data_IF_250787455200
#
_entry.id   IF_250787455200
#
_cell.length_a   1.000
_cell.length_b   1.000
_cell.length_c   1.000
_cell.angle_alpha   90.00
_cell.angle_beta   90.00
_cell.angle_gamma   90.00
#
_symmetry.space_group_name_H-M   'P 1'
#
loop_
_entity.id
_entity.type
_entity.pdbx_description
1 polymer ?
#
# COMPACT_ATOMS: atom_id res chain seq x y z
N UNK A 1 -14.63 15.44 18.16
CA UNK A 1 -15.43 14.32 17.77
C UNK A 1 -14.10 13.45 16.38
N UNK A 2 -14.45 12.13 16.96
CA UNK A 2 -12.97 11.63 16.21
C UNK A 2 -13.54 11.37 14.64
N UNK A 3 -12.29 11.23 13.98
CA UNK A 3 -12.58 11.26 12.69
C UNK A 3 -11.79 10.01 12.34
N UNK A 4 -12.77 9.11 11.36
CA UNK A 4 -12.85 7.87 11.22
C UNK A 4 -12.77 7.70 9.78
N UNK A 5 -12.04 7.13 9.24
CA UNK A 5 -11.59 6.37 7.66
C UNK A 5 -12.08 5.24 7.70
N UNK A 6 -12.71 4.65 6.48
CA UNK A 6 -13.81 3.88 5.86
C UNK A 6 -13.09 2.65 5.29
N UNK A 7 -13.37 1.42 5.79
CA UNK A 7 -12.26 0.32 5.47
C UNK A 7 -13.31 -0.87 5.35
N UNK A 8 -12.80 -1.53 4.00
CA UNK A 8 -14.01 -2.71 3.65
C UNK A 8 -13.99 -4.05 4.92
N UNK A 9 -14.78 -4.84 4.99
CA UNK A 9 -14.68 -5.59 6.01
C UNK A 9 -13.96 -6.56 5.05
N UNK A 10 -12.92 -7.75 5.88
CA UNK A 10 -12.22 -8.35 5.09
C UNK A 10 -13.05 -9.36 3.97
N UNK A 11 -13.85 -10.03 4.18
CA UNK A 11 -15.05 -10.48 3.23
C UNK A 11 -15.16 -9.75 2.31
N UNK A 12 -15.65 -8.45 2.26
CA UNK A 12 -15.96 -7.79 1.09
C UNK A 12 -14.77 -7.23 0.28
N UNK A 13 -13.48 -7.59 0.89
CA UNK A 13 -12.18 -7.19 -0.13
C UNK A 13 -12.23 -8.27 -1.86
N UNK A 14 -12.21 -7.76 -2.84
CA UNK A 14 -12.46 -7.90 -4.12
C UNK A 14 -11.32 -8.07 -4.57
N UNK A 15 -10.84 -9.29 -5.59
CA UNK A 15 -10.00 -9.61 -6.24
C UNK A 15 -9.66 -8.64 -7.23
N UNK A 16 -10.99 -8.02 -8.14
CA UNK A 16 -10.78 -6.66 -8.98
C UNK A 16 -10.28 -5.71 -8.35
N UNK A 17 -10.71 -5.24 -7.48
CA UNK A 17 -10.29 -4.00 -6.19
C UNK A 17 -8.41 -3.83 -6.07
N UNK A 18 -8.33 -4.92 -5.76
CA UNK A 18 -7.19 -5.77 -5.14
C UNK A 18 -6.19 -5.36 -6.62
N UNK A 19 -6.10 -6.01 -7.74
CA UNK A 19 -5.88 -6.03 -8.80
C UNK A 19 -5.31 -4.60 -9.36
N UNK A 20 -6.52 -4.22 -9.68
CA UNK A 20 -6.20 -2.49 -9.79
C UNK A 20 -5.76 -1.98 -9.20
N UNK A 21 -5.67 -2.16 -7.79
CA UNK A 21 -4.69 -1.10 -6.77
C UNK A 21 -2.92 -1.46 -7.00
N UNK A 22 -2.92 -2.90 -7.52
CA UNK A 22 -1.25 -3.43 -7.41
C UNK A 22 -0.71 -2.71 -8.96
N UNK A 23 -1.89 -2.89 -9.69
CA UNK A 23 -1.34 -2.19 -11.34
C UNK A 23 -0.54 -1.39 -11.06
N UNK A 24 -0.60 0.12 -10.18
CA UNK A 24 0.40 1.15 -10.04
C UNK A 24 1.21 1.26 -9.50
N UNK A 25 2.71 1.56 -10.11
CA UNK A 25 4.02 1.58 -9.36
C UNK A 25 4.25 1.79 -8.44
N UNK A 26 3.51 3.13 -7.94
CA UNK A 26 3.36 4.17 -6.54
C UNK A 26 2.61 3.33 -5.85
N UNK A 27 1.43 2.73 -6.12
CA UNK A 27 0.77 1.99 -5.03
C UNK A 27 1.96 0.89 -4.56
N UNK A 28 2.34 0.26 -5.61
CA UNK A 28 3.40 -0.58 -4.94
C UNK A 28 4.90 -0.24 -4.48
N UNK A 29 4.88 1.18 -4.54
CA UNK A 29 6.11 1.33 -3.76
C UNK A 29 5.58 1.84 -2.08
N UNK A 30 4.53 2.10 -2.31
CA UNK A 30 3.87 2.19 -0.74
C UNK A 30 4.03 0.90 -0.05
N UNK A 31 3.83 -0.22 -0.45
CA UNK A 31 3.12 -1.69 -0.40
C UNK A 31 4.32 -1.70 0.03
N UNK A 32 5.57 -1.67 -0.39
CA UNK A 32 6.99 -2.61 -0.25
C UNK A 32 7.33 -1.86 1.07
N UNK A 33 7.48 -0.45 1.14
CA UNK A 33 7.67 0.18 1.93
C UNK A 33 7.17 -0.22 3.86
N UNK A 34 6.35 -0.69 3.36
CA UNK A 34 5.00 -0.83 4.48
C UNK A 34 5.55 -2.42 4.58
N UNK A 35 5.71 -3.01 4.18
CA UNK A 35 6.11 -4.80 4.16
C UNK A 35 7.88 -4.85 4.82
N UNK A 36 8.49 -3.67 4.60
CA UNK A 36 9.69 -3.98 5.24
C UNK A 36 9.69 -3.62 6.92
N UNK A 37 8.83 -3.52 7.78
CA UNK A 37 8.26 -3.35 8.61
C UNK A 37 8.18 -1.98 9.15
N UNK A 38 7.66 -1.49 8.35
CA UNK A 38 7.32 0.29 8.47
C UNK A 38 6.12 0.22 8.72
N UNK A 39 5.43 -1.03 9.38
CA UNK A 39 3.80 -0.31 10.02
C UNK A 39 3.61 0.72 10.33
N UNK A 40 2.38 1.50 10.69
CA UNK A 40 2.38 2.54 11.52
C UNK A 40 3.37 3.74 11.05
N UNK A 41 3.61 3.75 9.50
CA UNK A 41 4.03 5.00 9.05
C UNK A 41 3.10 6.22 8.50
N UNK A 42 3.82 6.68 8.69
CA UNK A 42 3.03 8.23 8.08
C UNK A 42 2.67 8.32 7.05
N UNK A 43 1.73 9.22 6.29
CA UNK A 43 1.78 9.28 4.72
C UNK A 43 2.77 10.15 4.68
N UNK A 44 3.07 11.07 5.09
CA UNK A 44 4.35 12.34 4.72
C UNK A 44 5.81 11.58 4.87
N UNK A 45 5.73 10.60 5.90
CA UNK A 45 6.79 9.78 5.30
C UNK A 45 7.31 9.04 4.29
N UNK A 46 6.33 9.12 3.52
CA UNK A 46 7.02 8.41 2.21
C UNK A 46 7.41 9.08 1.24
N UNK A 47 8.34 9.00 0.73
CA UNK A 47 8.89 9.97 -0.41
C UNK A 47 8.67 9.42 -1.99
N UNK A 48 7.67 9.63 -2.54
CA UNK A 48 6.82 9.50 -3.61
C UNK A 48 6.95 10.60 -4.47
N UNK A 49 7.42 9.91 -5.89
CA UNK A 49 7.40 10.69 -7.13
C UNK A 49 6.30 11.48 -7.10
N UNK A 50 5.17 11.88 -6.62
CA UNK A 50 4.36 12.44 -7.32
C UNK A 50 4.00 13.82 -6.51
N UNK A 51 2.99 14.38 -6.70
CA UNK A 51 2.55 15.47 -5.97
C UNK A 51 1.68 15.17 -4.35
N UNK A 52 1.33 15.73 -3.19
CA UNK A 52 1.22 15.50 -2.23
C UNK A 52 -0.37 14.85 -2.36
N UNK A 53 -0.89 15.66 -3.88
CA UNK A 53 -2.93 15.16 -3.78
C UNK A 53 -2.81 13.92 -4.42
N UNK A 54 -2.08 13.48 -5.06
CA UNK A 54 -1.84 12.68 -6.10
C UNK A 54 -1.42 11.36 -5.09
N UNK A 55 -0.25 11.70 -4.02
CA UNK A 55 -0.48 10.48 -2.74
C UNK A 55 -1.50 10.26 -2.27
N UNK A 56 -2.17 11.63 -1.70
CA UNK A 56 -3.36 11.39 -1.09
C UNK A 56 -4.55 10.08 -1.70
N UNK A 57 -4.14 10.30 -2.91
CA UNK A 57 -5.20 9.31 -3.86
C UNK A 57 -4.92 8.26 -3.95
N UNK A 58 -3.68 8.10 -4.04
CA UNK A 58 -3.01 6.45 -4.00
C UNK A 58 -3.52 5.82 -3.00
N UNK A 59 -3.64 6.75 -1.67
CA UNK A 59 -3.24 5.75 0.06
C UNK A 59 -4.83 5.65 0.03
N UNK A 60 -5.86 6.54 -0.71
CA UNK A 60 -7.10 6.17 -0.28
C UNK A 60 -7.62 4.75 -1.58
N UNK A 61 -6.55 4.41 -2.51
CA UNK A 61 -6.87 3.50 -3.33
C UNK A 61 -6.79 2.16 -2.86
N UNK A 62 -5.72 2.67 -2.01
CA UNK A 62 -4.82 1.21 -1.29
C UNK A 62 -5.72 0.86 -0.20
N UNK A 63 -6.22 1.76 0.19
CA UNK A 63 -7.63 1.41 1.30
C UNK A 63 -8.69 1.28 1.07
N UNK A 64 -9.97 1.41 0.26
CA UNK A 64 -10.61 1.08 -0.61
C UNK A 64 -10.59 0.14 -0.87
N UNK A 65 -9.45 -0.45 -1.53
CA UNK A 65 -9.28 -1.93 -2.21
C UNK A 65 -9.02 -3.10 -0.59
N UNK A 66 -8.82 -2.21 0.20
CA UNK A 66 -8.73 -3.46 1.71
C UNK A 66 -7.29 -3.93 2.06
N UNK A 67 -6.08 -3.00 1.45
CA UNK A 67 -4.76 -3.48 1.13
C UNK A 67 -4.15 -2.92 2.41
N UNK A 68 -4.52 -1.64 3.10
CA UNK A 68 -4.14 -0.86 4.47
C UNK A 68 -5.45 -0.79 4.93
N UNK A 69 -4.92 -0.19 6.29
CA UNK A 69 -5.40 0.38 7.27
C UNK A 69 -4.73 1.69 7.28
N UNK A 70 -6.08 2.93 7.40
CA UNK A 70 -5.10 4.04 8.24
C UNK A 70 -5.77 4.51 9.08
N UNK A 71 -5.30 5.25 10.17
CA UNK A 71 -5.68 5.86 11.23
C UNK A 71 -5.33 7.12 11.44
N UNK A 72 -5.93 7.95 12.04
CA UNK A 72 -5.39 9.30 12.87
C UNK A 72 -4.94 8.72 14.12
N UNK A 73 -3.72 9.54 14.10
CA UNK A 73 -2.97 9.94 15.49
C UNK A 73 -2.68 10.94 15.69
N UNK A 74 -3.15 12.12 16.16
CA UNK A 74 -3.39 13.54 16.10
C UNK A 74 -4.05 14.27 14.74
N UNK A 75 -2.97 14.84 14.10
CA UNK A 75 -2.88 15.41 12.54
C UNK A 75 -2.07 14.24 11.85
N UNK A 76 -1.88 13.52 12.18
CA UNK A 76 -0.55 12.64 10.79
C UNK A 76 -1.88 11.53 10.70
N UNK A 77 -1.46 10.53 9.56
CA UNK A 77 -2.20 9.66 9.40
C UNK A 77 -1.63 8.56 9.14
N UNK A 78 -1.75 7.14 9.67
CA UNK A 78 -0.46 6.09 9.83
C UNK A 78 -1.30 5.20 8.89
N UNK A 79 -0.69 4.82 8.73
CA UNK A 79 -0.76 3.47 7.35
C UNK A 79 -0.36 2.29 8.04
N UNK A 80 -0.99 0.94 7.65
CA UNK A 80 -0.24 -0.50 8.34
C UNK A 80 -0.82 -1.31 6.83
N UNK A 81 -0.27 -2.49 6.40
CA UNK A 81 -0.46 -3.73 5.88
C UNK A 81 -1.85 -4.58 6.37
N UNK A 82 -2.88 -4.63 5.62
CA UNK A 82 -3.57 -5.65 6.12
C UNK A 82 -3.22 -7.19 5.74
N UNK A 83 -2.18 -7.72 5.74
CA UNK A 83 -1.61 -8.97 5.73
C UNK A 83 -2.20 -9.97 6.05
N UNK A 84 -2.74 -9.83 7.38
CA UNK A 84 -3.66 -10.99 7.53
C UNK A 84 -4.75 -11.28 6.82
N UNK A 85 -5.72 -10.15 6.91
CA UNK A 85 -6.73 -10.07 5.53
C UNK A 85 -6.56 -10.56 4.05
N UNK A 86 -5.40 -9.99 3.58
CA UNK A 86 -5.37 -10.18 2.27
C UNK A 86 -4.28 -11.04 1.95
N UNK A 87 -3.68 -11.83 3.10
CA UNK A 87 -3.35 -13.65 2.75
C UNK A 87 -4.59 -14.43 2.85
N UNK A 88 -5.45 -14.58 3.64
CA UNK A 88 -6.02 -15.16 3.86
C UNK A 88 -7.09 -15.46 2.64
N UNK A 89 -7.66 -14.22 2.28
CA UNK A 89 -8.24 -14.37 1.05
C UNK A 89 -7.81 -14.50 -0.25
N UNK A 90 -6.53 -14.75 -0.54
CA UNK A 90 -5.54 -14.48 -1.55
C UNK A 90 -4.19 -14.66 -1.23
N UNK A 91 -4.07 -16.11 -1.19
CA UNK A 91 -2.80 -16.62 -1.03
C UNK A 91 -1.85 -15.89 -1.49
N UNK A 92 -0.85 -15.77 -1.30
CA UNK A 92 0.13 -15.35 -1.66
C UNK A 92 0.47 -14.44 -3.04
N UNK A 93 -0.58 -13.91 -2.99
CA UNK A 93 -0.94 -12.59 -4.38
C UNK A 93 -0.29 -11.16 -3.65
N UNK A 94 0.11 -11.07 -2.89
CA UNK A 94 0.01 -9.53 -2.30
C UNK A 94 1.62 -9.48 -2.29
N UNK A 95 2.50 -11.11 -1.45
CA UNK A 95 3.64 -10.97 -0.97
C UNK A 95 3.76 -10.87 -1.99
N UNK A 96 3.85 -11.77 -2.96
CA UNK A 96 4.45 -12.06 -4.65
C UNK A 96 4.81 -10.83 -4.97
N UNK A 97 3.29 -9.94 -5.11
CA UNK A 97 3.71 -8.66 -6.04
C UNK A 97 4.96 -7.69 -5.34
N UNK A 98 4.78 -7.74 -4.15
CA UNK A 98 5.80 -6.86 -3.56
C UNK A 98 7.39 -7.66 -3.23
N UNK A 99 7.41 -8.69 -3.80
CA UNK A 99 8.70 -9.03 -3.56
C UNK A 99 9.01 -9.06 -5.61
N UNK A 100 8.14 -9.02 -6.50
CA UNK A 100 8.34 -8.86 -7.77
C UNK A 100 8.97 -6.94 -8.12
N UNK A 101 8.39 -6.33 -6.67
CA UNK A 101 8.68 -4.86 -7.02
C UNK A 101 9.57 -4.56 -6.59
N UNK A 102 10.04 -5.38 -5.27
CA UNK A 102 11.49 -5.31 -4.73
C UNK A 102 12.85 -5.83 -5.58
N UNK A 103 12.42 -6.50 -6.69
CA UNK A 103 13.72 -7.22 -7.35
C UNK A 103 13.44 -6.36 -8.69
N UNK A 104 12.61 -6.18 -9.03
CA UNK A 104 12.33 -5.46 -10.40
C UNK A 104 13.06 -3.79 -9.64
N UNK A 105 13.33 -3.33 -8.53
CA UNK A 105 13.88 -1.97 -8.21
C UNK A 105 15.38 -2.26 -8.22
N UNK A 106 15.46 -3.38 -7.49
CA UNK A 106 17.05 -4.00 -7.33
C UNK A 106 17.64 -3.89 -8.73
N UNK A 107 16.86 -4.42 -10.01
CA UNK A 107 17.30 -4.92 -10.92
C UNK A 107 17.40 -3.58 -12.05
N UNK A 108 15.98 -2.86 -11.56
CA UNK A 108 15.82 -1.26 -12.24
C UNK A 108 17.30 -0.48 -11.87
N UNK A 109 17.49 -0.57 -10.70
CA UNK A 109 18.92 -0.08 -10.68
C UNK A 109 20.19 -0.32 -11.35
N UNK A 110 20.69 -1.75 -11.35
CA UNK A 110 21.47 -2.09 -12.17
C UNK A 110 21.52 -2.01 -13.49
N UNK A 111 19.85 -2.22 -13.75
CA UNK A 111 19.55 -2.16 -15.34
C UNK A 111 19.88 -0.35 -15.93
N UNK A 112 19.56 0.72 -14.97
CA UNK A 112 19.76 1.94 -15.15
C UNK A 112 21.15 2.36 -15.40
N UNK A 113 22.25 1.26 -14.73
CA UNK A 113 23.55 1.47 -15.38
C UNK A 113 24.12 0.91 -16.03
N UNK A 114 23.21 0.18 -17.29
CA UNK A 114 23.58 0.38 -18.66
C UNK A 114 23.08 1.24 -19.64
#
# INVERSE_FOLDING_TARGET
MARELTHPAAADVSLDAVLAALADPVRRTILAQLARGHDDQACIAFELPVSKSTSTHHFRVLREAGLITQRYEGTAILNALRTDDVEARFPGLVSSVIEAERRARSDGGASAAR
#
